data_IF_367648148357
#
_entry.id   IF_367648148357
#
_cell.length_a   1.000
_cell.length_b   1.000
_cell.length_c   1.000
_cell.angle_alpha   90.00
_cell.angle_beta   90.00
_cell.angle_gamma   90.00
#
_symmetry.space_group_name_H-M   'P 1'
#
loop_
_entity.id
_entity.type
_entity.pdbx_description
1 polymer ?
#
# COMPACT_ATOMS: atom_id res chain seq x y z
N UNK A 1 -1.99 -15.50 -7.55
CA UNK A 1 -3.51 -15.37 -7.73
C UNK A 1 -4.41 -15.56 -9.21
N UNK A 2 -4.82 -16.24 -9.73
CA UNK A 2 -5.66 -16.11 -10.91
C UNK A 2 -7.11 -15.33 -10.80
N UNK A 3 -7.68 -14.69 -12.06
CA UNK A 3 -9.15 -14.10 -12.15
C UNK A 3 -10.03 -14.46 -10.98
N UNK A 4 -10.30 -15.82 -11.15
CA UNK A 4 -11.24 -17.00 -10.27
C UNK A 4 -11.19 -16.92 -8.88
N UNK A 5 -10.02 -16.97 -8.06
CA UNK A 5 -9.56 -16.83 -6.45
C UNK A 5 -9.61 -15.52 -6.44
N UNK A 6 -9.47 -14.05 -7.37
CA UNK A 6 -9.62 -12.81 -6.81
C UNK A 6 -10.85 -12.81 -6.71
N UNK A 7 -11.73 -12.87 -7.57
CA UNK A 7 -13.37 -12.24 -7.78
C UNK A 7 -13.69 -13.40 -6.53
N UNK A 8 -13.30 -14.80 -6.42
CA UNK A 8 -13.95 -15.40 -4.75
C UNK A 8 -13.59 -14.57 -3.83
N UNK A 9 -12.63 -14.20 -3.56
CA UNK A 9 -11.80 -13.47 -2.48
C UNK A 9 -12.68 -11.89 -2.44
N UNK A 10 -12.48 -11.31 -3.33
CA UNK A 10 -13.40 -10.03 -3.32
C UNK A 10 -14.78 -9.89 -3.35
N UNK A 11 -15.51 -11.03 -3.22
CA UNK A 11 -16.85 -11.47 -3.13
C UNK A 11 -16.79 -11.66 -1.64
N UNK A 12 -15.74 -12.67 -1.24
CA UNK A 12 -16.15 -12.92 0.27
C UNK A 12 -15.90 -11.93 1.29
N UNK A 13 -15.05 -11.15 0.88
CA UNK A 13 -14.34 -9.91 1.71
C UNK A 13 -15.68 -8.91 1.78
N UNK A 14 -16.38 -8.88 0.97
CA UNK A 14 -17.70 -8.06 0.87
C UNK A 14 -18.68 -8.97 1.46
N UNK A 15 -18.74 -9.87 1.95
CA UNK A 15 -19.61 -10.64 2.77
C UNK A 15 -20.71 -11.24 2.26
N UNK A 16 -20.52 -11.12 0.44
CA UNK A 16 -21.45 -11.30 -0.36
C UNK A 16 -21.42 -13.08 -0.13
N UNK A 17 -22.70 -13.30 -1.08
CA UNK A 17 -23.30 -14.68 -1.64
C UNK A 17 -23.13 -14.64 -3.10
N UNK A 18 -23.19 -15.71 -3.48
CA UNK A 18 -23.00 -16.10 -5.44
C UNK A 18 -24.03 -14.57 -5.98
N UNK A 19 -25.56 -15.30 -5.18
CA UNK A 19 -26.54 -14.73 -5.63
C UNK A 19 -26.79 -13.44 -5.46
N UNK A 20 -26.63 -12.57 -4.08
CA UNK A 20 -26.08 -11.16 -3.84
C UNK A 20 -25.02 -10.47 -4.82
N UNK A 21 -24.26 -11.33 -5.16
CA UNK A 21 -23.19 -10.27 -6.43
C UNK A 21 -23.65 -10.61 -7.56
N UNK A 22 -24.34 -11.40 -7.70
CA UNK A 22 -25.13 -11.73 -9.52
C UNK A 22 -25.97 -10.65 -9.42
N UNK A 23 -26.76 -10.51 -8.39
CA UNK A 23 -28.17 -9.85 -8.07
C UNK A 23 -27.12 -7.76 -8.69
N UNK A 24 -26.17 -8.08 -7.66
CA UNK A 24 -25.92 -6.66 -7.86
C UNK A 24 -24.96 -6.31 -8.89
N UNK A 25 -24.20 -7.07 -10.36
CA UNK A 25 -23.78 -7.04 -11.78
C UNK A 25 -24.91 -7.32 -12.76
N UNK A 26 -26.13 -7.54 -11.94
CA UNK A 26 -27.70 -8.19 -13.09
C UNK A 26 -27.12 -8.86 -14.03
N UNK A 27 -26.65 -10.18 -13.55
CA UNK A 27 -26.29 -11.45 -14.59
C UNK A 27 -26.79 -12.72 -13.66
N UNK A 28 -27.00 -13.74 -13.97
CA UNK A 28 -26.97 -14.63 -13.31
C UNK A 28 -26.67 -15.61 -12.81
N UNK A 29 -26.89 -15.97 -11.13
CA UNK A 29 -25.68 -16.62 -10.25
C UNK A 29 -25.01 -17.88 -10.73
N UNK A 30 -25.81 -18.16 -11.93
CA UNK A 30 -24.45 -19.63 -12.84
C UNK A 30 -23.19 -18.57 -13.07
N UNK A 31 -23.85 -17.73 -13.67
CA UNK A 31 -22.50 -16.38 -14.35
C UNK A 31 -20.94 -16.70 -13.49
N UNK A 32 -21.65 -16.15 -12.55
CA UNK A 32 -20.81 -16.04 -11.14
C UNK A 32 -20.31 -17.17 -10.24
N UNK A 33 -21.04 -18.21 -10.81
CA UNK A 33 -20.68 -19.68 -10.36
C UNK A 33 -19.11 -19.89 -11.21
N UNK A 34 -19.59 -19.86 -12.53
CA UNK A 34 -18.52 -20.53 -13.76
C UNK A 34 -17.12 -18.98 -13.47
N UNK A 35 -17.64 -17.53 -13.25
CA UNK A 35 -16.68 -16.75 -13.43
C UNK A 35 -15.42 -17.72 -12.22
N UNK A 36 -15.69 -17.48 -11.02
CA UNK A 36 -15.72 -17.81 -10.07
C UNK A 36 -14.83 -19.45 -9.65
N UNK A 37 -15.49 -20.43 -10.47
CA UNK A 37 -14.75 -21.89 -11.10
C UNK A 37 -13.77 -21.83 -12.03
N UNK A 38 -13.59 -20.43 -12.69
CA UNK A 38 -12.66 -20.58 -14.10
C UNK A 38 -13.13 -20.92 -14.86
N UNK A 39 -14.33 -21.63 -15.03
CA UNK A 39 -15.04 -22.25 -15.97
C UNK A 39 -15.28 -21.21 -17.90
N UNK A 40 -15.15 -19.93 -17.08
CA UNK A 40 -16.05 -18.98 -18.19
C UNK A 40 -14.90 -17.55 -17.65
N UNK A 41 -14.65 -16.51 -18.64
CA UNK A 41 -14.21 -15.33 -17.62
C UNK A 41 -15.67 -14.45 -18.40
N UNK A 42 -16.04 -13.19 -17.52
CA UNK A 42 -17.10 -12.25 -17.70
C UNK A 42 -16.53 -11.19 -18.97
N UNK A 43 -17.59 -10.89 -19.70
CA UNK A 43 -16.81 -9.56 -21.04
C UNK A 43 -16.79 -8.63 -20.62
N UNK A 44 -15.83 -7.36 -21.16
CA UNK A 44 -15.77 -6.42 -21.04
C UNK A 44 -16.62 -5.84 -19.69
N UNK A 45 -17.53 -5.70 -20.83
CA UNK A 45 -18.73 -4.58 -19.71
C UNK A 45 -18.78 -5.07 -18.56
N UNK A 46 -19.54 -6.53 -17.78
CA UNK A 46 -18.90 -7.38 -17.11
C UNK A 46 -17.85 -7.20 -15.56
N UNK A 47 -16.76 -7.10 -16.38
CA UNK A 47 -15.06 -6.62 -16.00
C UNK A 47 -15.56 -5.36 -15.06
N UNK A 48 -16.04 -4.34 -16.01
CA UNK A 48 -16.20 -3.23 -15.62
C UNK A 48 -17.03 -3.26 -13.95
N UNK A 49 -18.14 -3.35 -14.40
CA UNK A 49 -19.12 -3.79 -13.64
C UNK A 49 -18.36 -4.40 -11.89
N UNK A 50 -17.78 -5.24 -11.90
CA UNK A 50 -17.14 -6.02 -11.24
C UNK A 50 -15.46 -4.98 -10.76
N UNK A 51 -15.12 -4.30 -11.18
CA UNK A 51 -14.32 -3.38 -11.47
C UNK A 51 -14.88 -2.16 -10.31
N UNK A 52 -16.00 -1.98 -10.57
CA UNK A 52 -16.29 -0.55 -9.93
C UNK A 52 -17.45 -1.26 -8.89
N UNK A 53 -18.03 -2.62 -8.63
CA UNK A 53 -18.74 -3.52 -7.07
C UNK A 53 -17.15 -3.52 -6.17
N UNK A 54 -16.27 -4.01 -6.51
CA UNK A 54 -15.49 -3.98 -5.38
C UNK A 54 -14.63 -2.70 -5.30
N UNK A 55 -14.40 -1.60 -6.14
CA UNK A 55 -13.56 -0.67 -6.03
C UNK A 55 -12.00 -1.14 -6.17
N UNK A 56 -11.94 -1.68 -7.03
CA UNK A 56 -10.49 -2.36 -7.66
C UNK A 56 -10.40 -1.89 -9.36
N UNK A 57 -9.30 -2.39 -9.87
CA UNK A 57 -8.68 -1.97 -11.14
C UNK A 57 -8.87 -3.10 -11.73
N UNK A 58 -9.54 -3.00 -12.74
CA UNK A 58 -9.38 -4.20 -14.01
C UNK A 58 -8.50 -5.19 -14.01
N UNK A 59 -6.96 -4.06 -14.61
CA UNK A 59 -5.95 -4.73 -14.08
C UNK A 59 -5.38 -5.66 -12.87
N UNK A 60 -5.89 -5.32 -11.87
CA UNK A 60 -5.98 -6.26 -10.58
C UNK A 60 -6.80 -7.46 -10.99
N UNK A 61 -7.54 -7.27 -11.61
CA UNK A 61 -8.76 -8.16 -11.83
C UNK A 61 -7.61 -9.20 -12.78
N UNK A 62 -7.45 -8.85 -13.93
CA UNK A 62 -6.92 -9.86 -15.36
C UNK A 62 -5.21 -10.25 -15.25
N UNK A 63 -4.41 -9.03 -14.75
CA UNK A 63 -3.36 -9.63 -14.51
C UNK A 63 -2.77 -10.83 -13.69
N UNK A 64 -2.71 -12.11 -14.38
CA UNK A 64 -1.48 -12.77 -12.95
C UNK A 64 -0.12 -12.04 -13.33
N UNK A 65 -0.14 -12.04 -11.60
CA UNK A 65 1.49 -11.80 -10.90
C UNK A 65 2.54 -12.45 -11.65
N UNK A 66 2.59 -13.04 -12.21
CA UNK A 66 3.55 -14.01 -12.88
C UNK A 66 4.31 -13.24 -14.31
N UNK A 67 3.12 -12.45 -14.95
CA UNK A 67 4.13 -11.23 -16.26
C UNK A 67 4.68 -10.08 -16.22
N UNK A 68 5.99 -10.59 -15.48
CA UNK A 68 6.76 -8.94 -15.67
C UNK A 68 7.63 -9.81 -16.47
N UNK A 69 8.14 -8.94 -17.93
CA UNK A 69 9.31 -8.84 -18.30
C UNK A 69 10.08 -8.45 -17.93
N UNK A 70 11.36 -9.01 -17.30
CA UNK A 70 12.70 -8.24 -16.30
C UNK A 70 13.32 -7.84 -18.01
N UNK A 71 13.96 -7.03 -17.45
CA UNK A 71 14.87 -6.36 -18.72
C UNK A 71 16.15 -5.51 -17.80
N UNK A 72 17.50 -6.33 -18.31
CA UNK A 72 18.40 -6.11 -17.88
C UNK A 72 19.43 -6.91 -16.74
N UNK A 73 20.56 -7.40 -16.11
CA UNK A 73 21.02 -8.06 -15.00
C UNK A 73 21.62 -7.45 -13.72
N UNK A 74 21.86 -5.94 -13.79
CA UNK A 74 22.42 -5.38 -13.06
C UNK A 74 21.81 -4.58 -11.95
N UNK A 75 20.62 -4.09 -12.44
CA UNK A 75 19.92 -3.26 -11.90
C UNK A 75 19.13 -3.59 -10.68
N UNK A 76 18.74 -5.25 -10.56
CA UNK A 76 18.03 -5.53 -9.75
C UNK A 76 18.52 -5.85 -8.17
N UNK A 77 19.59 -6.31 -8.32
CA UNK A 77 20.14 -6.46 -6.96
C UNK A 77 20.65 -5.07 -6.00
N UNK A 78 20.27 -3.91 -6.39
CA UNK A 78 20.93 -2.70 -5.97
C UNK A 78 19.89 -1.92 -5.60
N UNK A 79 18.69 -2.58 -6.49
CA UNK A 79 17.34 -2.04 -5.91
C UNK A 79 16.90 -3.02 -4.76
N UNK A 80 16.99 -4.16 -5.04
CA UNK A 80 16.08 -5.01 -4.05
C UNK A 80 17.23 -4.53 -2.89
N UNK A 81 18.30 -4.29 -2.14
CA UNK A 81 18.89 -3.32 -1.53
C UNK A 81 18.29 -2.68 -0.59
N UNK A 82 18.19 -1.73 -1.86
CA UNK A 82 17.63 -0.63 -1.57
C UNK A 82 16.05 -0.70 -0.95
N UNK A 83 15.53 -1.45 -1.38
CA UNK A 83 14.06 -1.92 -1.02
C UNK A 83 14.16 -2.06 0.83
N UNK A 84 15.15 -3.49 0.76
CA UNK A 84 14.97 -4.18 1.97
C UNK A 84 15.77 -2.89 3.01
N UNK A 85 16.48 -2.09 2.32
CA UNK A 85 17.34 -1.05 3.96
C UNK A 85 15.58 -0.22 4.25
N UNK A 86 14.80 0.08 3.57
CA UNK A 86 14.19 1.01 3.32
C UNK A 86 13.05 0.40 3.94
N UNK A 87 12.78 -1.05 3.90
CA UNK A 87 11.75 -1.32 4.90
C UNK A 87 12.36 -1.71 6.25
N UNK A 88 12.99 -2.25 6.60
CA UNK A 88 14.31 -2.01 7.66
C UNK A 88 14.47 -0.73 8.64
N UNK A 89 14.51 0.32 7.84
CA UNK A 89 14.42 1.37 8.16
C UNK A 89 13.12 2.16 8.81
N UNK A 90 12.50 1.81 8.16
CA UNK A 90 10.49 1.86 8.15
C UNK A 90 10.27 1.37 10.18
N UNK A 91 10.86 0.16 9.89
CA UNK A 91 10.96 -0.82 11.88
C UNK A 91 11.64 -0.37 13.08
N UNK A 92 13.03 0.42 11.86
CA UNK A 92 13.55 1.15 13.61
C UNK A 92 13.35 2.37 13.75
N UNK A 93 12.64 3.30 13.22
CA UNK A 93 11.96 4.73 12.74
C UNK A 93 10.54 4.64 13.51
N UNK A 94 10.17 5.56 12.72
CA UNK A 94 8.54 6.21 13.51
C UNK A 94 7.51 5.27 13.50
N UNK A 95 7.55 3.82 13.05
CA UNK A 95 6.71 2.61 13.26
C UNK A 95 7.13 2.06 14.23
N UNK A 96 8.52 2.00 15.21
CA UNK A 96 8.88 1.40 16.05
C UNK A 96 9.26 2.62 17.40
N UNK A 97 8.76 3.86 17.13
CA UNK A 97 9.32 5.24 18.03
C UNK A 97 10.41 5.26 18.35
N UNK A 98 11.49 4.49 17.41
CA UNK A 98 13.05 4.37 17.85
C UNK A 98 13.79 5.25 16.99
N UNK A 99 14.88 5.64 17.25
CA UNK A 99 16.18 6.28 16.50
C UNK A 99 15.65 8.24 16.13
N UNK A 100 14.64 8.43 17.28
CA UNK A 100 14.15 10.08 17.12
C UNK A 100 15.52 10.64 17.53
N UNK A 101 15.74 11.35 16.52
CA UNK A 101 16.43 12.82 16.54
C UNK A 101 16.29 14.05 16.88
N UNK A 102 17.69 14.83 17.04
CA UNK A 102 17.62 16.56 17.05
C UNK A 102 16.84 17.24 15.59
N UNK A 103 15.07 18.02 15.91
CA UNK A 103 14.69 18.35 14.75
C UNK A 103 15.88 19.14 13.65
N UNK A 104 15.99 19.08 12.48
CA UNK A 104 16.40 19.88 11.20
C UNK A 104 15.69 20.87 11.32
N UNK A 105 14.29 20.78 11.34
CA UNK A 105 13.42 22.16 10.82
C UNK A 105 12.56 22.90 12.27
N UNK A 106 12.26 23.95 12.06
CA UNK A 106 11.19 23.82 12.90
C UNK A 106 9.71 23.25 13.13
N UNK A 107 9.58 23.02 14.34
CA UNK A 107 8.23 22.37 14.37
C UNK A 107 8.23 20.83 14.05
N UNK A 108 9.42 20.03 13.52
CA UNK A 108 9.56 19.09 13.07
C UNK A 108 9.99 18.16 13.97
N UNK A 109 9.45 16.79 13.45
CA UNK A 109 9.80 15.16 14.12
C UNK A 109 10.82 14.69 13.31
N UNK A 110 12.41 14.42 13.59
CA UNK A 110 12.73 13.50 12.99
C UNK A 110 13.94 12.03 13.20
N UNK A 111 13.74 11.38 12.35
CA UNK A 111 13.96 9.99 12.96
C UNK A 111 14.88 9.69 11.55
N UNK A 112 16.03 9.01 11.99
CA UNK A 112 17.03 9.01 11.71
C UNK A 112 17.72 7.38 11.79
N UNK A 113 17.97 6.49 10.76
CA UNK A 113 18.92 4.71 10.72
C UNK A 113 19.95 5.19 9.52
N UNK A 114 20.67 4.18 10.21
CA UNK A 114 21.92 3.77 9.27
C UNK A 114 22.14 2.56 9.50
N UNK A 115 22.64 1.82 8.39
CA UNK A 115 23.14 0.68 8.04
C UNK A 115 24.25 0.35 7.08
N UNK A 116 24.99 -0.07 7.07
CA UNK A 116 26.52 -0.36 6.01
C UNK A 116 26.57 1.13 5.30
N UNK A 117 25.99 1.70 3.93
CA UNK A 117 26.22 2.79 3.73
C UNK A 117 25.41 3.51 3.17
N UNK A 118 24.19 2.60 4.06
CA UNK A 118 22.97 3.47 3.71
C UNK A 118 22.55 4.46 4.82
N UNK A 119 21.92 5.55 4.88
CA UNK A 119 21.19 6.52 6.05
C UNK A 119 19.92 6.92 4.90
N UNK A 120 18.42 6.83 6.07
CA UNK A 120 17.75 6.96 6.17
C UNK A 120 17.20 8.26 6.91
N UNK A 121 16.36 9.00 6.29
CA UNK A 121 15.96 10.18 7.27
C UNK A 121 14.43 10.25 7.26
N UNK A 122 12.89 10.43 8.22
CA UNK A 122 11.92 10.30 8.57
C UNK A 122 11.69 11.56 9.06
N UNK A 123 11.38 13.09 8.39
CA UNK A 123 10.86 14.20 8.95
C UNK A 123 9.46 14.53 8.32
N UNK A 124 8.97 15.10 9.29
CA UNK A 124 7.57 15.43 9.33
C UNK A 124 7.30 16.34 10.35
N UNK A 125 5.96 17.15 10.06
CA UNK A 125 5.43 18.45 10.58
C UNK A 125 3.95 18.13 10.91
N UNK A 126 3.58 18.68 11.91
CA UNK A 126 1.97 18.54 12.32
C UNK A 126 2.08 17.58 13.24
N UNK A 127 0.74 16.76 13.43
CA UNK A 127 0.15 16.11 13.91
C UNK A 127 -1.29 15.55 13.59
N UNK A 128 -2.50 15.91 13.87
CA UNK A 128 -3.45 15.64 13.36
C UNK A 128 -3.49 15.68 11.77
N UNK A 129 -3.30 16.97 11.55
CA UNK A 129 -3.11 17.26 9.86
C UNK A 129 -1.39 17.20 9.88
N UNK A 130 -0.83 16.48 8.95
CA UNK A 130 0.67 16.48 8.69
C UNK A 130 1.36 16.34 7.71
N UNK A 131 2.52 17.19 7.01
CA UNK A 131 3.04 15.99 6.26
C UNK A 131 4.60 15.98 6.51
N UNK A 132 5.09 15.19 5.21
CA UNK A 132 6.32 14.82 5.62
C UNK A 132 7.01 14.54 4.49
N UNK A 133 8.05 14.00 4.76
CA UNK A 133 9.52 13.11 3.50
C UNK A 133 10.23 12.01 3.93
N UNK A 134 10.36 10.97 3.55
CA UNK A 134 11.40 10.19 3.82
C UNK A 134 12.24 10.39 2.58
N UNK A 135 13.77 10.26 2.88
CA UNK A 135 14.77 10.12 1.98
C UNK A 135 15.86 8.97 2.26
N UNK A 136 16.34 8.45 1.44
CA UNK A 136 17.86 7.44 1.31
C UNK A 136 18.74 8.22 0.79
N UNK A 137 20.04 8.29 1.44
CA UNK A 137 21.27 8.58 0.87
C UNK A 137 22.02 7.02 0.99
N UNK A 138 22.89 6.46 -0.31
CA UNK A 138 23.82 5.87 -0.33
C UNK A 138 24.97 6.41 0.06
N UNK A 139 26.21 6.20 0.63
CA UNK A 139 27.45 6.94 0.41
C UNK A 139 27.41 8.47 0.24
N UNK A 140 26.57 9.29 0.88
CA UNK A 140 26.32 10.31 1.33
C UNK A 140 25.60 11.12 -0.16
N UNK A 141 25.34 10.17 -0.99
CA UNK A 141 24.29 10.69 -2.57
C UNK A 141 22.91 9.96 -2.45
N UNK A 142 22.19 10.70 -2.34
CA UNK A 142 20.65 10.62 -2.62
C UNK A 142 20.55 9.78 -3.59
N UNK A 143 19.47 8.85 -3.18
CA UNK A 143 19.13 7.48 -4.16
C UNK A 143 17.37 7.31 -4.15
N UNK A 144 16.42 7.99 -2.77
CA UNK A 144 15.06 7.69 -2.58
C UNK A 144 14.78 8.59 -2.24
N UNK A 145 13.46 8.87 -2.65
CA UNK A 145 12.42 10.18 -2.05
C UNK A 145 11.06 9.71 -1.67
N UNK A 146 10.56 9.95 -0.59
CA UNK A 146 9.36 10.12 -0.54
C UNK A 146 7.99 11.08 0.32
N UNK A 147 7.14 11.84 -0.39
CA UNK A 147 7.03 13.08 0.24
C UNK A 147 5.05 12.17 0.60
N UNK A 148 4.76 12.44 1.64
CA UNK A 148 3.61 12.61 2.09
C UNK A 148 2.64 13.62 2.51
N UNK A 149 1.83 13.45 2.75
CA UNK A 149 0.48 14.59 3.22
C UNK A 149 -0.90 13.50 3.80
N UNK A 150 -0.90 14.18 5.12
CA UNK A 150 -1.83 13.09 5.88
C UNK A 150 -2.48 13.54 6.85
N UNK A 151 -4.04 13.19 6.84
CA UNK A 151 -5.08 13.52 8.17
C UNK A 151 -5.72 12.62 8.92
N UNK A 152 -5.72 13.17 9.95
CA UNK A 152 -6.77 12.08 10.81
C UNK A 152 -8.50 13.13 10.51
N UNK A 153 -9.12 12.14 10.08
CA UNK A 153 -10.78 12.59 10.06
C UNK A 153 -11.63 12.50 11.01
N UNK A 154 -11.53 12.10 12.10
CA UNK A 154 -12.01 11.83 13.20
C UNK A 154 -11.90 10.64 14.62
N UNK A 155 -12.60 10.97 15.44
CA UNK A 155 -12.53 9.25 16.35
C UNK A 155 -13.43 8.10 15.67
N UNK A 156 -12.79 6.66 16.47
CA UNK A 156 -12.09 6.58 17.27
C UNK A 156 -10.34 6.37 16.41
N UNK A 157 -9.92 7.25 16.09
CA UNK A 157 -8.15 7.34 15.76
C UNK A 157 -7.29 6.19 15.96
N UNK A 158 -6.20 5.62 16.08
CA UNK A 158 -5.40 4.69 16.85
C UNK A 158 -3.92 4.89 15.61
N UNK A 159 -3.63 5.54 16.03
CA UNK A 159 -1.52 5.69 15.74
C UNK A 159 -0.87 4.44 15.72
N UNK A 160 -1.49 3.80 17.21
CA UNK A 160 -0.63 2.64 17.23
C UNK A 160 -0.98 1.31 15.76
N UNK A 161 -2.24 1.71 15.84
CA UNK A 161 -2.64 0.86 14.68
C UNK A 161 -1.99 1.19 13.43
N UNK A 162 -1.46 2.25 13.11
CA UNK A 162 -1.16 3.12 11.72
C UNK A 162 0.53 2.51 12.61
N UNK A 163 1.15 2.73 13.53
CA UNK A 163 2.10 2.11 13.69
C UNK A 163 2.32 0.91 12.87
N UNK A 164 1.65 0.00 13.60
CA UNK A 164 1.49 -1.60 13.55
C UNK A 164 1.43 -1.76 12.02
N UNK A 165 0.68 -1.20 11.51
CA UNK A 165 0.09 -1.25 9.86
C UNK A 165 1.32 -1.05 9.03
N UNK A 166 2.34 0.07 9.25
CA UNK A 166 3.13 0.50 8.53
C UNK A 166 4.19 -0.72 8.92
N UNK A 167 4.40 -1.69 10.18
CA UNK A 167 5.19 -2.66 10.28
C UNK A 167 5.05 -3.46 9.23
N UNK A 168 3.85 -3.65 8.95
CA UNK A 168 3.64 -4.60 7.96
C UNK A 168 4.17 -4.69 6.86
N UNK A 169 4.74 -3.54 6.14
CA UNK A 169 5.56 -3.41 4.83
C UNK A 169 6.42 -4.76 4.55
N UNK A 170 6.35 -5.17 3.24
CA UNK A 170 7.16 -6.15 2.48
C UNK A 170 7.52 -5.66 0.93
N UNK A 171 8.23 -6.65 0.48
CA UNK A 171 8.95 -6.72 -1.02
C UNK A 171 7.60 -6.31 -2.34
N UNK A 172 6.49 -6.92 -1.65
CA UNK A 172 5.25 -6.59 -2.48
C UNK A 172 4.66 -5.45 -2.46
N UNK A 173 4.65 -4.77 -1.26
CA UNK A 173 4.31 -3.63 -1.00
C UNK A 173 5.37 -3.05 -0.10
N UNK A 174 6.66 -2.34 -0.77
CA UNK A 174 7.52 -1.47 0.05
C UNK A 174 7.61 -0.11 0.28
N UNK A 175 6.48 0.47 0.39
CA UNK A 175 5.38 1.64 0.49
C UNK A 175 5.62 1.55 1.75
N UNK A 176 4.22 2.43 2.24
CA UNK A 176 3.85 2.55 3.83
C UNK A 176 3.82 1.50 3.93
N UNK A 177 2.45 0.83 4.13
CA UNK A 177 2.05 -0.75 4.70
C UNK A 177 1.68 -1.79 3.44
N UNK A 178 1.20 -2.35 3.67
CA UNK A 178 0.40 -3.92 3.08
C UNK A 178 -0.14 -3.59 2.24
N UNK A 179 -1.02 -4.03 1.14
CA UNK A 179 -2.45 -3.73 0.46
C UNK A 179 -2.95 -3.58 0.99
N UNK A 180 -3.38 -4.40 2.15
CA UNK A 180 -4.74 -4.27 3.40
C UNK A 180 -3.84 -5.10 4.93
N UNK A 181 -4.75 -4.61 5.97
CA UNK A 181 -4.00 -5.11 6.93
C UNK A 181 -5.17 -4.91 7.98
N UNK A 182 -5.39 -5.67 8.83
CA UNK A 182 -6.56 -5.66 9.79
C UNK A 182 -5.89 -6.33 11.09
N UNK A 183 -7.10 -5.58 12.28
CA UNK A 183 -6.74 -5.67 13.68
C UNK A 183 -7.70 -5.02 14.75
N UNK A 184 -8.76 -6.29 14.89
CA UNK A 184 -9.75 -5.96 15.66
C UNK A 184 -10.48 -5.04 14.77
N UNK A 185 -11.29 -4.12 14.95
CA UNK A 185 -12.37 -2.96 14.38
C UNK A 185 -11.77 -2.32 13.40
N UNK A 186 -10.01 -2.17 13.48
CA UNK A 186 -9.71 -1.32 12.55
C UNK A 186 -9.28 -1.93 10.77
N UNK A 187 -9.30 -1.17 10.10
CA UNK A 187 -8.67 -1.63 8.55
C UNK A 187 -7.65 -0.96 7.96
N UNK A 188 -6.43 -0.60 7.80
CA UNK A 188 -5.89 -0.38 6.48
C UNK A 188 -5.67 -0.74 5.20
N UNK A 189 -5.57 0.14 4.50
CA UNK A 189 -5.80 0.35 2.95
C UNK A 189 -4.75 0.51 2.64
N UNK A 190 -3.88 0.19 1.34
CA UNK A 190 -3.16 1.19 0.80
C UNK A 190 -3.00 0.95 -0.71
N UNK A 191 -2.62 1.65 -1.33
CA UNK A 191 -3.40 1.45 -3.07
C UNK A 191 -1.80 2.19 -3.70
N UNK A 192 -1.29 1.77 -4.74
CA UNK A 192 -0.21 2.02 -4.72
C UNK A 192 -0.28 1.90 -6.98
N UNK A 193 0.13 3.14 -7.62
CA UNK A 193 0.20 3.08 -9.01
C UNK A 193 1.45 3.43 -9.47
N UNK A 194 2.18 2.61 -10.38
CA UNK A 194 4.03 2.94 -10.53
C UNK A 194 4.47 1.74 -9.51
N UNK A 195 5.96 1.47 -9.82
CA UNK A 195 6.93 1.42 -8.74
C UNK A 195 7.45 1.72 -8.25
N UNK A 196 8.78 1.00 -8.23
CA UNK A 196 9.48 1.13 -6.75
C UNK A 196 10.73 2.73 -6.87
N UNK A 197 10.67 2.93 -8.41
CA UNK A 197 11.13 3.84 -9.11
C UNK A 197 10.88 5.09 -9.69
N UNK A 198 9.18 4.90 -9.46
CA UNK A 198 8.17 5.92 -9.34
C UNK A 198 6.78 5.51 -9.47
N UNK A 199 6.48 6.36 -8.30
CA UNK A 199 4.76 6.04 -7.41
C UNK A 199 3.84 7.40 -7.09
N UNK A 200 2.87 6.62 -7.15
CA UNK A 200 1.82 7.62 -6.37
C UNK A 200 1.33 6.81 -5.61
N UNK A 201 0.65 7.18 -4.11
CA UNK A 201 -0.09 6.66 -3.66
C UNK A 201 -0.96 6.66 -2.55
N UNK A 202 -1.73 6.34 -2.05
CA UNK A 202 -2.85 6.47 -1.44
C UNK A 202 -3.66 5.18 -0.46
N UNK A 203 -3.29 5.46 1.27
CA UNK A 203 -3.18 4.40 2.80
C UNK A 203 -4.45 5.34 3.38
N UNK A 204 -5.75 4.50 3.50
CA UNK A 204 -7.08 4.95 4.57
C UNK A 204 -6.79 4.10 5.73
N UNK A 205 -7.39 4.52 6.78
CA UNK A 205 -7.55 3.75 7.97
C UNK A 205 -9.31 3.68 8.30
N UNK A 206 -9.84 2.69 8.26
CA UNK A 206 -11.27 2.79 8.26
C UNK A 206 -11.40 2.22 10.09
N UNK A 207 -12.40 2.61 10.68
CA UNK A 207 -13.18 1.70 12.17
C UNK A 207 -14.31 1.43 12.46
N UNK A 208 -15.10 0.38 12.37
CA UNK A 208 -16.47 0.25 12.32
C UNK A 208 -16.87 0.95 11.01
N UNK A 209 -16.27 0.49 9.48
CA UNK A 209 -16.26 1.11 8.28
C UNK A 209 -16.31 2.71 8.15
N UNK A 210 -15.95 3.37 9.39
CA UNK A 210 -15.80 4.81 9.21
C UNK A 210 -14.45 5.04 8.87
N UNK A 211 -13.98 6.09 7.86
CA UNK A 211 -13.23 6.31 7.69
C UNK A 211 -12.61 7.26 8.53
N UNK A 212 -11.47 6.83 9.10
CA UNK A 212 -10.97 7.89 10.24
C UNK A 212 -9.53 8.36 9.72
N UNK A 213 -8.77 7.71 9.03
CA UNK A 213 -7.22 8.24 8.83
C UNK A 213 -6.98 8.70 7.20
N UNK A 214 -6.74 9.36 6.34
CA UNK A 214 -6.41 9.40 5.00
C UNK A 214 -4.58 9.94 5.14
N UNK A 215 -4.12 9.18 3.79
CA UNK A 215 -2.47 10.09 3.00
C UNK A 215 -2.12 9.69 2.09
N UNK A 216 -2.01 10.85 1.28
CA UNK A 216 -1.24 10.73 -0.42
C UNK A 216 0.08 10.70 0.35
N UNK A 217 0.63 9.90 -0.45
CA UNK A 217 2.11 9.84 -0.89
C UNK A 217 2.40 9.67 -1.87
N UNK A 218 4.01 9.98 -2.42
CA UNK A 218 4.78 9.68 -3.65
C UNK A 218 6.05 9.97 -3.92
N UNK A 219 6.49 9.04 -4.72
CA UNK A 219 8.29 8.70 -4.47
C UNK A 219 8.74 8.10 -5.41
N UNK A 220 10.10 7.95 -5.49
CA UNK A 220 10.72 7.12 -6.64
C UNK A 220 12.70 7.80 -6.32
N UNK A 221 12.56 6.70 -7.15
CA UNK A 221 14.68 6.85 -7.40
C UNK A 221 14.87 8.02 -7.18
N UNK A 222 15.99 8.80 -6.49
CA UNK A 222 16.87 9.89 -7.56
C UNK A 222 17.98 9.68 -7.67
N UNK A 223 18.16 10.70 -8.85
CA UNK A 223 19.75 10.61 -9.37
C UNK A 223 20.38 12.19 -9.08
#
# INVERSE_FOLDING_TARGET
>A
MNFSEKLQLLRKNKGLTQEEMAERLDVSRQAVAKWESGQAYPDILNLVQISNLFNVSVDFLVRDQKCMINVSPDTKTDLDKLIDFRLEAGKNTYAASMNETTSTRFDSHDFQYTNGPFTYHDTYVGGEKFAGQEAIWKDGKSVYAMNYLGRVLGEPFNGNFLKEALSKADKNMPYRGPEYFQSGEYLYKCKVVGDFTWFQGYEEIYCNEIKVYECYFHGGLIC
#
